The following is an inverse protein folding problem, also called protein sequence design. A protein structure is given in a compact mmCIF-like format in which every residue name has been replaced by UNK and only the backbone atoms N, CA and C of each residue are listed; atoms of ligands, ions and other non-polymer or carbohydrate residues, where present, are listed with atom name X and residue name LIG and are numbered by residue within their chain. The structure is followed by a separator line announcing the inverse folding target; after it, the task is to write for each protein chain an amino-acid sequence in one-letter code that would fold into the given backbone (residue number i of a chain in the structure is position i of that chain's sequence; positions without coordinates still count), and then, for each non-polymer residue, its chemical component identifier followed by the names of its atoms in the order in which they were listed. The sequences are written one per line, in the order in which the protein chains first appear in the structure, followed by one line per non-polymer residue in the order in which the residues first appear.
data_IF_352217406915
#
_entry.id   IF_352217406915
#
_cell.length_a   1.000
_cell.length_b   1.000
_cell.length_c   1.000
_cell.angle_alpha   90.00
_cell.angle_beta   90.00
_cell.angle_gamma   90.00
#
_symmetry.space_group_name_H-M   'P 1'
#
loop_
_entity.id
_entity.type
_entity.pdbx_description
1 polymer ?
#
# COMPACT_ATOMS: atom_id res chain seq x y z
N UNK A 1 15.59 16.63 -26.94
CA UNK A 1 15.10 15.92 -25.49
C UNK A 1 14.79 16.85 -25.04
N UNK A 2 13.89 17.43 -24.76
CA UNK A 2 13.61 18.70 -23.75
C UNK A 2 13.87 17.76 -21.76
N UNK A 3 14.70 18.45 -21.31
CA UNK A 3 15.13 18.42 -19.94
C UNK A 3 13.89 19.71 -19.51
N UNK A 4 13.17 19.10 -18.70
CA UNK A 4 12.23 19.46 -18.09
C UNK A 4 12.88 19.48 -16.45
N UNK A 5 14.15 19.89 -16.57
CA UNK A 5 14.59 20.61 -14.90
C UNK A 5 13.54 21.37 -14.35
N UNK A 6 13.38 20.76 -12.96
CA UNK A 6 11.64 21.75 -12.36
C UNK A 6 12.75 22.54 -12.02
N UNK A 7 12.04 23.72 -11.38
CA UNK A 7 12.25 25.03 -11.30
C UNK A 7 12.60 25.19 -10.15
N UNK A 8 13.00 26.12 -9.11
CA UNK A 8 12.68 25.81 -7.77
C UNK A 8 11.43 26.27 -7.08
N UNK A 9 10.81 26.52 -7.46
CA UNK A 9 9.24 26.52 -7.46
C UNK A 9 8.72 25.50 -7.09
N UNK A 10 9.24 24.41 -8.08
CA UNK A 10 8.59 23.22 -8.14
C UNK A 10 8.98 22.79 -7.05
N UNK A 11 10.62 22.39 -6.64
CA UNK A 11 10.80 21.70 -6.29
C UNK A 11 10.60 22.24 -4.48
N UNK A 12 10.61 23.41 -4.30
CA UNK A 12 9.87 23.75 -3.11
C UNK A 12 8.62 23.54 -2.85
N UNK A 13 7.40 23.06 -3.98
CA UNK A 13 5.70 23.16 -3.58
C UNK A 13 6.35 21.54 -3.74
N UNK A 14 7.21 21.02 -4.31
CA UNK A 14 7.36 19.24 -3.85
C UNK A 14 7.59 18.60 -2.87
N UNK A 15 8.92 19.74 -2.16
CA UNK A 15 8.89 19.66 -0.80
C UNK A 15 8.41 20.11 0.48
N UNK A 16 7.29 21.25 0.43
CA UNK A 16 6.12 21.34 1.24
C UNK A 16 5.05 19.84 1.05
N UNK A 17 4.78 19.59 0.12
CA UNK A 17 3.54 18.61 -0.34
C UNK A 17 4.25 17.43 0.61
N UNK A 18 5.53 16.63 0.26
CA UNK A 18 6.23 15.71 0.90
C UNK A 18 6.66 15.99 2.37
N UNK A 19 6.60 17.10 2.69
CA UNK A 19 6.67 17.38 4.68
C UNK A 19 5.44 17.12 5.06
N UNK A 20 4.03 17.98 4.27
CA UNK A 20 2.86 17.58 4.89
C UNK A 20 2.30 16.34 5.06
N UNK A 21 2.46 15.21 3.86
CA UNK A 21 1.71 14.05 3.70
C UNK A 21 2.67 13.38 4.93
N UNK A 22 4.19 13.57 5.00
CA UNK A 22 5.31 12.60 5.69
C UNK A 22 4.70 12.75 7.04
N UNK A 23 4.56 14.04 7.37
CA UNK A 23 3.82 14.86 8.70
C UNK A 23 2.56 14.03 9.49
N UNK A 24 1.45 13.82 7.99
CA UNK A 24 0.54 13.47 8.19
C UNK A 24 0.30 11.56 8.57
N UNK A 25 1.29 11.22 7.23
CA UNK A 25 1.34 9.58 7.57
C UNK A 25 1.75 9.37 9.37
N UNK A 26 2.92 10.15 9.77
CA UNK A 26 3.47 9.70 11.30
C UNK A 26 2.06 9.74 12.46
N UNK A 27 1.75 10.85 12.48
CA UNK A 27 0.47 10.89 13.55
C UNK A 27 -0.65 10.39 13.34
N UNK A 28 -0.99 9.77 12.05
CA UNK A 28 -2.29 9.64 11.61
C UNK A 28 -2.32 8.57 10.77
N UNK A 29 -1.08 7.84 11.11
CA UNK A 29 -1.06 6.29 10.25
C UNK A 29 -2.05 4.88 10.41
N UNK A 30 -2.72 4.93 11.57
CA UNK A 30 -3.73 3.91 11.42
C UNK A 30 -5.21 4.22 11.02
N UNK A 31 -5.64 5.54 11.21
CA UNK A 31 -6.71 6.07 10.98
C UNK A 31 -7.11 6.75 9.59
N UNK A 32 -5.74 6.89 8.78
CA UNK A 32 -5.47 7.22 6.81
C UNK A 32 -6.16 5.87 6.73
N UNK A 33 -5.84 5.08 7.05
CA UNK A 33 -5.79 3.76 5.96
C UNK A 33 -7.29 3.32 6.62
N UNK A 34 -7.52 3.35 7.48
CA UNK A 34 -9.33 3.37 7.83
C UNK A 34 -9.93 4.00 7.13
N UNK A 35 -10.10 5.19 6.98
CA UNK A 35 -10.66 6.50 6.66
C UNK A 35 -10.75 6.45 4.69
N UNK A 36 -9.77 5.90 4.10
CA UNK A 36 -9.52 5.62 3.26
C UNK A 36 -10.32 4.54 2.70
N UNK A 37 -10.23 3.40 2.95
CA UNK A 37 -11.03 2.53 3.08
C UNK A 37 -12.37 2.65 3.33
N UNK A 38 -12.62 3.57 3.89
CA UNK A 38 -13.92 3.73 4.23
C UNK A 38 -15.03 4.84 3.78
N UNK A 39 -13.84 5.48 2.83
CA UNK A 39 -14.46 6.34 1.64
C UNK A 39 -14.72 5.67 0.73
N UNK A 40 -13.72 4.69 -0.04
CA UNK A 40 -13.69 3.85 -0.84
C UNK A 40 -15.11 3.26 -0.65
N UNK A 41 -15.24 2.27 0.31
CA UNK A 41 -16.84 1.91 0.37
C UNK A 41 -17.84 2.36 0.42
N UNK A 42 -17.96 3.76 0.71
CA UNK A 42 -19.12 4.69 0.58
C UNK A 42 -19.41 5.32 -0.82
N UNK A 43 -17.95 5.38 -1.96
CA UNK A 43 -17.97 5.76 -3.39
C UNK A 43 -18.21 4.31 -3.42
N UNK A 44 -17.90 2.87 -3.80
CA UNK A 44 -18.71 1.75 -4.03
C UNK A 44 -19.92 1.51 -3.84
N UNK A 45 -20.65 1.98 -3.10
CA UNK A 45 -21.80 1.95 -2.62
C UNK A 45 -22.88 2.54 -3.38
N UNK A 46 -22.74 4.15 -3.55
CA UNK A 46 -22.71 4.82 -4.44
C UNK A 46 -22.89 4.68 -5.89
N UNK A 47 -21.80 4.20 -6.32
CA UNK A 47 -22.02 3.61 -7.47
C UNK A 47 -22.44 2.34 -7.75
N UNK A 48 -22.58 1.67 -6.91
CA UNK A 48 -23.58 -0.03 -6.82
C UNK A 48 -24.85 0.48 -7.31
N UNK A 49 -25.37 1.47 -5.91
CA UNK A 49 -26.42 1.74 -5.64
C UNK A 49 -27.37 2.44 -7.11
N UNK A 50 -26.21 3.49 -7.79
CA UNK A 50 -26.76 4.03 -9.24
C UNK A 50 -26.50 2.88 -10.38
N UNK A 51 -25.63 1.59 -10.74
CA UNK A 51 -26.04 0.51 -11.48
C UNK A 51 -27.94 -0.21 -11.24
N UNK A 52 -27.91 -0.26 -10.03
CA UNK A 52 -29.07 -1.00 -9.27
C UNK A 52 -30.23 0.25 -10.16
N UNK A 53 -30.38 1.24 -9.73
CA UNK A 53 -31.18 2.24 -10.07
C UNK A 53 -31.61 2.32 -11.44
N UNK A 54 -30.44 2.08 -12.76
CA UNK A 54 -30.67 2.38 -14.19
C UNK A 54 -31.14 1.12 -14.47
N UNK A 55 -30.69 0.03 -13.76
CA UNK A 55 -31.22 -1.44 -14.22
C UNK A 55 -32.65 -1.33 -13.77
N UNK A 56 -33.36 -0.92 -12.75
CA UNK A 56 -34.77 -0.88 -12.29
C UNK A 56 -35.58 0.15 -12.94
N UNK A 57 -35.33 1.39 -13.14
CA UNK A 57 -36.08 2.21 -13.69
C UNK A 57 -36.01 2.20 -15.22
N UNK A 58 -34.04 2.48 -15.54
CA UNK A 58 -34.18 3.15 -16.89
C UNK A 58 -34.27 2.01 -17.92
N UNK A 59 -33.78 1.12 -17.34
CA UNK A 59 -33.76 -0.21 -18.26
C UNK A 59 -34.76 -1.09 -17.88
N UNK A 60 -36.03 -0.76 -18.61
CA UNK A 60 -36.95 -1.92 -19.04
C UNK A 60 -36.77 -3.14 -19.80
N UNK A 61 -35.59 -3.45 -19.52
CA UNK A 61 -34.41 -4.34 -20.94
C UNK A 61 -33.32 -4.97 -20.44
N UNK A 62 -33.86 -6.45 -21.09
CA UNK A 62 -32.96 -7.74 -20.74
C UNK A 62 -31.58 -7.44 -20.72
N UNK A 63 -31.11 -6.42 -20.56
CA UNK A 63 -29.64 -6.67 -20.46
C UNK A 63 -29.54 -6.61 -18.75
N UNK A 64 -29.05 -7.97 -18.54
CA UNK A 64 -28.21 -8.28 -16.79
C UNK A 64 -27.36 -7.83 -16.23
N UNK A 65 -26.27 -7.18 -17.33
CA UNK A 65 -24.73 -6.62 -17.49
C UNK A 65 -24.82 -5.38 -16.23
N UNK A 66 -25.45 -4.12 -16.13
CA UNK A 66 -25.64 -3.30 -14.68
C UNK A 66 -26.27 -4.31 -13.79
N UNK A 67 -26.98 -5.02 -13.44
CA UNK A 67 -26.94 -5.69 -12.49
C UNK A 67 -26.12 -6.61 -11.96
N UNK A 68 -25.51 -7.62 -12.89
CA UNK A 68 -24.15 -8.26 -12.43
C UNK A 68 -23.62 -7.87 -11.98
N UNK A 69 -23.08 -6.43 -12.10
CA UNK A 69 -21.47 -5.67 -11.84
C UNK A 69 -22.17 -4.57 -10.27
N UNK A 70 -23.79 -4.28 -10.68
CA UNK A 70 -24.55 -3.42 -9.57
C UNK A 70 -24.11 -4.29 -8.20
N UNK A 71 -24.64 -5.39 -8.09
CA UNK A 71 -25.03 -5.86 -6.78
C UNK A 71 -23.49 -6.56 -6.00
N UNK A 72 -23.11 -7.15 -6.61
CA UNK A 72 -21.47 -7.33 -6.04
C UNK A 72 -20.59 -6.10 -5.60
N UNK A 73 -20.84 -5.21 -6.59
CA UNK A 73 -20.24 -3.90 -5.91
C UNK A 73 -21.46 -2.86 -4.66
N UNK A 74 -22.42 -2.90 -4.89
CA UNK A 74 -23.13 -2.51 -3.69
C UNK A 74 -22.52 -3.32 -2.60
N UNK A 75 -22.77 -4.59 -2.14
CA UNK A 75 -22.31 -5.73 -1.17
C UNK A 75 -20.83 -5.16 -0.87
N UNK A 76 -20.00 -5.35 -1.80
CA UNK A 76 -18.55 -5.27 -1.50
C UNK A 76 -18.54 -3.89 -0.87
N UNK A 77 -19.32 -2.50 -1.19
CA UNK A 77 -18.83 -1.44 -1.26
C UNK A 77 -19.46 -1.14 0.53
N UNK A 78 -20.22 -1.64 1.00
CA UNK A 78 -21.18 -1.69 2.42
C UNK A 78 -20.07 -2.54 3.31
N UNK A 79 -19.78 -3.70 2.91
CA UNK A 79 -19.03 -4.90 3.52
C UNK A 79 -17.81 -3.27 3.70
N UNK A 80 -16.87 -2.76 2.98
CA UNK A 80 -16.19 -1.81 3.30
C UNK A 80 -15.69 -1.16 3.97
N UNK A 81 -17.46 -0.48 3.86
CA UNK A 81 -17.43 1.43 4.80
C UNK A 81 -18.05 1.04 6.22
N UNK A 82 -18.21 -0.58 6.20
CA UNK A 82 -19.08 -0.76 7.73
C UNK A 82 -17.84 -1.63 8.58
N UNK A 83 -16.85 -2.39 7.77
CA UNK A 83 -16.18 -3.30 8.30
C UNK A 83 -14.07 -3.05 7.42
N UNK A 84 -13.77 -2.11 7.37
CA UNK A 84 -12.66 -1.71 6.52
C UNK A 84 -11.61 -2.32 7.54
N UNK A 85 -11.64 -2.45 8.71
CA UNK A 85 -10.82 -3.36 9.63
C UNK A 85 -10.51 -4.93 8.83
N UNK A 86 -11.44 -5.28 8.13
CA UNK A 86 -11.40 -7.25 7.99
C UNK A 86 -10.20 -7.10 6.58
N UNK A 87 -10.79 -6.32 5.56
CA UNK A 87 -9.99 -5.84 4.08
C UNK A 87 -8.46 -5.65 4.52
N UNK A 88 -8.49 -4.02 4.98
CA UNK A 88 -6.84 -4.09 6.21
C UNK A 88 -5.84 -5.23 6.26
N UNK A 89 -6.78 -6.06 6.92
CA UNK A 89 -6.10 -7.03 7.00
C UNK A 89 -5.99 -8.08 6.48
N UNK A 90 -7.03 -8.58 5.79
CA UNK A 90 -6.80 -9.70 4.65
C UNK A 90 -5.26 -9.33 4.20
N UNK A 91 -5.21 -8.59 3.23
CA UNK A 91 -4.41 -7.84 2.44
C UNK A 91 -2.50 -8.73 3.02
N UNK A 92 -1.95 -8.11 3.62
CA UNK A 92 -1.01 -8.57 4.60
C UNK A 92 -1.03 -9.74 5.15
N UNK A 93 -2.26 -10.47 5.74
CA UNK A 93 -2.14 -11.92 6.20
C UNK A 93 -1.81 -12.70 4.97
N UNK A 94 -2.32 -12.55 3.77
CA UNK A 94 -2.28 -13.34 2.18
C UNK A 94 -0.53 -13.28 1.86
N UNK A 95 -0.24 -11.75 2.21
CA UNK A 95 1.59 -11.35 2.13
C UNK A 95 2.33 -12.26 3.22
N UNK A 96 2.17 -12.14 4.31
CA UNK A 96 2.83 -12.98 4.89
C UNK A 96 2.68 -14.42 4.84
N UNK A 97 1.29 -15.22 4.46
CA UNK A 97 1.91 -16.60 3.90
C UNK A 97 2.55 -16.82 2.96
N UNK A 98 2.62 -16.29 1.96
CA UNK A 98 3.44 -15.77 0.59
C UNK A 98 4.84 -15.51 0.29
N UNK A 99 4.94 -14.87 1.69
CA UNK A 99 6.49 -14.72 2.38
C UNK A 99 6.92 -15.84 3.07
N UNK A 100 6.31 -16.05 3.61
CA UNK A 100 6.77 -17.52 4.29
C UNK A 100 7.31 -18.38 3.47
N UNK A 101 6.35 -18.78 2.95
CA UNK A 101 6.31 -19.96 1.61
C UNK A 101 7.71 -19.70 0.75
N UNK A 102 7.61 -18.12 0.51
CA UNK A 102 9.34 -17.80 -0.27
C UNK A 102 10.25 -17.75 0.35
N UNK A 103 10.41 -17.50 2.06
CA UNK A 103 10.97 -17.68 2.83
C UNK A 103 11.56 -19.10 2.88
N UNK A 104 10.84 -20.32 3.24
CA UNK A 104 11.25 -21.99 3.09
C UNK A 104 11.99 -22.25 1.78
N UNK A 105 11.57 -21.66 0.76
CA UNK A 105 12.19 -21.92 -0.61
C UNK A 105 13.48 -21.11 -0.43
N UNK A 106 13.74 -20.15 0.19
CA UNK A 106 14.88 -19.20 0.27
C UNK A 106 15.77 -20.05 1.16
N UNK A 107 15.72 -20.51 2.04
CA UNK A 107 16.52 -21.41 3.41
C UNK A 107 16.81 -22.45 2.34
N UNK A 108 16.26 -23.25 1.63
CA UNK A 108 16.35 -24.15 0.72
C UNK A 108 17.84 -24.17 -0.11
N UNK A 109 17.33 -23.13 -0.66
CA UNK A 109 18.26 -22.28 -2.04
C UNK A 109 19.71 -21.84 -1.15
N UNK A 110 19.63 -21.22 0.10
CA UNK A 110 20.89 -21.35 1.09
C UNK A 110 21.43 -22.03 1.53
N UNK A 111 21.35 -23.10 1.41
CA UNK A 111 21.80 -24.83 1.87
C UNK A 111 22.09 -25.33 0.81
N UNK A 112 21.89 -25.06 -0.38
CA UNK A 112 22.49 -25.81 -1.60
C UNK A 112 23.76 -24.73 -1.98
N UNK A 113 23.41 -23.21 -1.63
CA UNK A 113 24.54 -22.41 -2.09
C UNK A 113 25.70 -22.86 -1.07
N UNK A 114 25.63 -23.35 0.47
CA UNK A 114 26.17 -23.90 1.20
C UNK A 114 26.90 -24.84 1.13
N UNK A 115 25.86 -26.21 0.64
CA UNK A 115 26.90 -27.33 -0.36
C UNK A 115 27.78 -27.13 -1.46
N UNK A 116 27.32 -25.90 -2.69
CA UNK A 116 28.36 -25.49 -3.51
C UNK A 116 29.59 -24.93 -2.96
N UNK A 117 30.21 -24.63 -1.87
CA UNK A 117 31.04 -23.81 -1.20
C UNK A 117 30.70 -22.31 -1.85
N UNK A 118 29.66 -21.91 -1.57
CA UNK A 118 29.36 -20.50 -2.38
C UNK A 118 29.49 -19.71 -0.28
N UNK A 119 30.37 -18.40 -0.71
CA UNK A 119 30.83 -17.86 0.78
C UNK A 119 29.29 -16.70 1.24
N UNK A 120 28.47 -16.41 -0.21
CA UNK A 120 27.12 -15.79 0.11
C UNK A 120 26.08 -16.53 0.72
N UNK A 121 26.16 -17.53 1.33
CA UNK A 121 25.46 -18.44 1.76
C UNK A 121 24.93 -18.24 2.79
N UNK A 122 25.42 -17.89 4.38
CA UNK A 122 25.38 -16.86 5.39
C UNK A 122 24.74 -16.26 5.24
N UNK A 123 24.78 -14.90 4.11
CA UNK A 123 24.09 -13.88 3.93
C UNK A 123 22.39 -14.25 3.53
N UNK A 124 22.57 -15.02 2.68
CA UNK A 124 20.96 -15.97 2.01
C UNK A 124 20.29 -16.56 2.70
N UNK A 125 21.03 -17.06 4.15
CA UNK A 125 20.46 -17.62 5.04
C UNK A 125 19.78 -16.86 6.09
N UNK A 126 20.35 -15.64 6.83
CA UNK A 126 20.18 -14.56 7.19
C UNK A 126 18.82 -14.20 7.33
N UNK A 127 18.96 -13.52 5.17
CA UNK A 127 17.99 -13.09 5.12
C UNK A 127 16.76 -13.98 4.95
N UNK A 128 16.72 -15.21 4.67
CA UNK A 128 15.40 -16.07 4.56
C UNK A 128 14.71 -16.01 6.25
N UNK A 129 16.11 -16.19 7.26
CA UNK A 129 15.15 -16.27 8.74
C UNK A 129 14.55 -14.88 8.90
N UNK A 130 14.97 -13.95 8.42
CA UNK A 130 14.36 -12.33 9.07
C UNK A 130 13.04 -12.00 7.70
N UNK A 131 13.24 -12.66 6.80
CA UNK A 131 11.54 -12.84 5.98
C UNK A 131 10.72 -13.74 6.57
N UNK A 132 10.97 -15.17 7.16
CA UNK A 132 10.26 -15.60 7.76
C UNK A 132 9.41 -15.29 8.87
N UNK A 133 10.31 -14.57 10.15
CA UNK A 133 10.20 -13.74 10.89
C UNK A 133 8.75 -12.84 11.27
N UNK A 134 9.42 -11.85 9.45
CA UNK A 134 8.26 -10.68 9.10
C UNK A 134 7.03 -10.93 8.77
N UNK A 135 7.15 -12.50 7.79
CA UNK A 135 5.73 -12.97 7.52
C UNK A 135 5.25 -13.65 8.93
N UNK A 136 5.53 -14.08 10.00
CA UNK A 136 4.99 -14.58 10.66
C UNK A 136 4.40 -12.90 11.60
N UNK A 137 5.18 -12.41 11.90
CA UNK A 137 4.62 -10.99 12.42
C UNK A 137 3.63 -10.13 11.86
N UNK A 138 3.58 -10.21 10.80
CA UNK A 138 2.51 -9.99 9.63
C UNK A 138 0.82 -10.67 9.46
N UNK A 139 1.27 -12.30 9.89
CA UNK A 139 0.26 -13.08 9.69
C UNK A 139 -0.84 -12.15 11.57
N UNK A 140 -0.07 -12.89 12.72
CA UNK A 140 0.17 -12.21 14.33
C UNK A 140 -1.19 -11.04 14.51
N UNK A 141 -0.01 -9.68 13.57
CA UNK A 141 -0.55 -8.59 13.96
C UNK A 141 -0.42 -7.54 12.61
N UNK A 142 -1.24 -7.66 11.49
CA UNK A 142 -1.11 -7.38 10.38
C UNK A 142 -1.24 -5.71 10.72
N UNK A 143 -2.14 -4.79 11.47
CA UNK A 143 -2.49 -4.14 11.64
C UNK A 143 -1.31 -3.17 12.26
N UNK A 144 -0.17 -3.85 13.46
CA UNK A 144 0.67 -3.32 13.65
C UNK A 144 2.15 -3.11 13.03
N UNK A 145 2.21 -3.71 11.93
CA UNK A 145 2.84 -3.95 10.76
C UNK A 145 2.75 -2.93 9.85
N UNK A 146 1.16 -2.57 9.21
CA UNK A 146 0.86 -1.56 8.49
C UNK A 146 1.17 -0.37 9.38
N UNK A 147 1.05 0.11 10.43
CA UNK A 147 1.21 1.21 11.31
C UNK A 147 2.69 1.46 10.92
N UNK A 148 3.55 0.91 11.69
CA UNK A 148 4.87 0.84 11.14
C UNK A 148 5.35 0.62 10.05
N UNK A 149 4.82 0.59 9.04
CA UNK A 149 5.01 0.70 7.44
C UNK A 149 4.80 2.22 7.32
N UNK A 150 3.70 2.43 7.47
CA UNK A 150 3.26 4.01 7.40
C UNK A 150 3.88 4.91 8.01
N UNK A 151 4.59 4.84 8.70
CA UNK A 151 5.39 5.86 9.67
C UNK A 151 6.44 5.68 9.04
N UNK A 152 7.44 4.28 9.05
CA UNK A 152 8.68 4.59 7.96
C UNK A 152 8.24 5.06 6.34
N UNK A 153 7.45 5.22 6.48
CA UNK A 153 7.21 5.87 4.77
C UNK A 153 6.80 7.59 4.99
N UNK A 154 6.37 7.94 6.13
CA UNK A 154 6.75 8.36 6.80
C UNK A 154 7.60 9.77 6.70
N UNK A 155 8.66 9.08 7.34
CA UNK A 155 10.21 9.58 7.97
C UNK A 155 10.77 9.67 6.85
N UNK A 156 10.11 8.42 5.47
CA UNK A 156 11.13 8.26 4.30
C UNK A 156 11.02 9.48 3.83
N UNK A 157 9.41 10.41 3.53
CA UNK A 157 8.63 11.59 2.67
C UNK A 157 9.84 12.60 3.68
N UNK A 158 9.92 12.59 5.10
CA UNK A 158 10.18 13.69 5.91
C UNK A 158 11.64 14.01 5.38
N UNK A 159 12.50 12.72 5.14
CA UNK A 159 13.97 13.12 4.66
C UNK A 159 13.86 13.53 3.16
N UNK A 160 13.11 12.94 2.61
CA UNK A 160 13.43 12.95 1.11
C UNK A 160 12.85 14.83 0.74
N UNK A 161 12.14 15.18 1.59
CA UNK A 161 11.51 16.79 1.68
C UNK A 161 12.47 17.53 2.22
N UNK A 162 13.50 17.41 3.17
CA UNK A 162 14.95 18.26 3.27
C UNK A 162 15.81 18.03 2.00
N UNK A 163 16.09 16.70 1.65
CA UNK A 163 16.79 16.51 0.52
C UNK A 163 15.86 17.71 -0.47
N UNK A 164 15.03 17.68 -0.66
CA UNK A 164 14.83 19.13 -2.12
C UNK A 164 14.55 20.01 -1.66
N UNK A 165 14.43 20.18 -0.62
CA UNK A 165 14.67 21.44 0.32
C UNK A 165 16.25 22.32 -0.38
N UNK A 166 17.26 21.38 0.65
CA UNK A 166 18.25 21.40 0.15
C UNK A 166 18.85 21.67 -1.29
N UNK A 167 18.42 20.61 -2.14
CA UNK A 167 18.48 20.65 -3.91
C UNK A 167 17.74 22.08 -4.62
N UNK A 168 16.86 22.50 -3.59
CA UNK A 168 16.09 23.81 -4.10
C UNK A 168 17.04 25.18 -4.19
N UNK A 169 17.82 25.04 -2.93
CA UNK A 169 19.25 25.41 -2.43
C UNK A 169 20.47 26.12 -3.07
N UNK A 170 20.81 24.21 -3.43
CA UNK A 170 22.00 24.09 -4.48
C UNK A 170 21.92 24.46 -5.41
N UNK A 171 20.47 24.04 -6.30
CA UNK A 171 20.86 24.17 -7.49
C UNK A 171 19.78 25.34 -7.89
N UNK A 172 20.55 26.51 -7.57
CA UNK A 172 19.37 27.61 -7.41
C UNK A 172 19.17 28.30 -8.88
N UNK A 173 19.82 28.27 -9.72
CA UNK A 173 18.94 28.19 -11.48
C UNK A 173 20.02 27.92 -12.57
N UNK A 174 19.87 26.85 -13.45
CA UNK A 174 19.64 27.29 -14.16
C UNK A 174 18.28 27.54 -15.09
#
# INVERSE_FOLDING_TARGET
MNRLNPTRGDLLSMALMYLLFGAVLCFFSGSILTTIVRVLGIVLVLYGGYNLYQYFVVLKSTNLSPMAIGIPAFILGLILAVWPNMIINFFPIVAGILLTLNSIAQIQKSLVLKRAGVPSWMMSMVAALVMLFVGIVLMIRPSSVINMIMKLTGIALIAEAIVLSVQAFVNPAR
#
